data_IF_706969391695
#
_entry.id   IF_706969391695
#
_cell.length_a   1.000
_cell.length_b   1.000
_cell.length_c   1.000
_cell.angle_alpha   90.00
_cell.angle_beta   90.00
_cell.angle_gamma   90.00
#
_symmetry.space_group_name_H-M   'P 1'
#
loop_
_entity.id
_entity.type
_entity.pdbx_description
1 polymer ?
#
# COMPACT_ATOMS: atom_id res chain seq x y z
N UNK A 1 12.23 5.20 -23.77
CA UNK A 1 11.99 5.84 -22.34
C UNK A 1 11.54 4.51 -21.03
N UNK A 2 11.68 4.86 -20.40
CA UNK A 2 11.83 3.45 -19.06
C UNK A 2 10.27 4.16 -18.78
N UNK A 3 9.40 2.99 -18.31
CA UNK A 3 8.48 2.71 -18.26
C UNK A 3 7.63 3.49 -17.17
N UNK A 4 8.76 4.26 -16.08
CA UNK A 4 8.19 4.82 -14.99
C UNK A 4 8.27 6.16 -15.84
N UNK A 5 9.10 6.46 -16.46
CA UNK A 5 8.73 8.23 -17.18
C UNK A 5 7.62 8.64 -17.88
N UNK A 6 7.06 7.20 -18.71
CA UNK A 6 6.00 7.41 -19.35
C UNK A 6 4.65 7.87 -18.35
N UNK A 7 4.93 6.88 -17.11
CA UNK A 7 3.55 6.92 -16.17
C UNK A 7 3.57 8.26 -15.50
N UNK A 8 4.79 9.05 -14.97
CA UNK A 8 4.57 10.30 -14.57
C UNK A 8 4.15 11.88 -15.89
N UNK A 9 4.50 11.20 -17.17
CA UNK A 9 4.17 12.09 -18.32
C UNK A 9 2.63 12.32 -18.24
N UNK A 10 2.42 11.12 -18.36
CA UNK A 10 0.89 10.62 -18.47
C UNK A 10 -0.49 11.28 -17.75
N UNK A 11 0.21 11.48 -16.63
CA UNK A 11 -0.48 11.81 -15.42
C UNK A 11 -0.42 13.43 -14.96
N UNK A 12 0.84 14.06 -15.49
CA UNK A 12 0.87 15.76 -15.88
C UNK A 12 -0.12 16.05 -17.14
N UNK A 13 0.07 15.16 -17.82
CA UNK A 13 -0.88 15.55 -19.03
C UNK A 13 -2.41 15.59 -18.72
N UNK A 14 -2.56 14.35 -18.13
CA UNK A 14 -4.26 14.17 -17.64
C UNK A 14 -4.42 15.23 -16.33
N UNK A 15 -3.28 15.92 -15.68
CA UNK A 15 -4.37 16.90 -15.11
C UNK A 15 -4.57 18.08 -15.70
N UNK A 16 -3.66 18.03 -16.55
CA UNK A 16 -3.94 19.68 -17.52
C UNK A 16 -4.80 19.24 -18.66
N UNK A 17 -5.66 18.30 -18.46
CA UNK A 17 -6.91 18.08 -19.62
C UNK A 17 -7.06 17.56 -20.60
N UNK A 18 -5.80 16.65 -20.89
CA UNK A 18 -5.00 16.01 -21.94
C UNK A 18 -6.69 14.40 -22.12
N UNK A 19 -7.44 14.54 -22.48
CA UNK A 19 -8.20 13.46 -22.94
C UNK A 19 -7.37 12.34 -23.21
N UNK A 20 -6.72 12.13 -23.94
CA UNK A 20 -6.07 10.88 -24.88
C UNK A 20 -4.55 10.24 -23.82
N UNK A 21 -4.00 11.22 -23.21
CA UNK A 21 -3.51 10.61 -21.90
C UNK A 21 -3.95 10.14 -20.79
N UNK A 22 -5.43 9.95 -20.77
CA UNK A 22 -6.48 9.05 -19.75
C UNK A 22 -6.08 7.74 -20.30
N UNK A 23 -6.94 8.21 -21.91
CA UNK A 23 -6.79 6.53 -22.23
C UNK A 23 -5.52 5.60 -22.05
N UNK A 24 -4.22 6.86 -22.34
CA UNK A 24 -2.65 5.74 -22.49
C UNK A 24 -2.46 5.55 -20.70
N UNK A 25 -3.24 6.36 -20.20
CA UNK A 25 -2.97 5.84 -18.53
C UNK A 25 -2.95 4.46 -17.94
N UNK A 26 -4.70 4.63 -18.74
CA UNK A 26 -5.03 3.22 -17.80
C UNK A 26 -4.86 1.89 -17.60
N UNK A 27 -4.13 1.79 -18.97
CA UNK A 27 -3.30 0.14 -19.06
C UNK A 27 -2.34 0.10 -17.87
N UNK A 28 -1.28 1.36 -18.04
CA UNK A 28 -0.38 1.41 -17.01
C UNK A 28 -0.92 1.60 -14.95
N UNK A 29 -1.77 2.06 -15.10
CA UNK A 29 -2.37 1.95 -13.46
C UNK A 29 -2.57 1.12 -13.47
N UNK A 30 -3.63 0.25 -13.95
CA UNK A 30 -3.80 -1.48 -13.72
C UNK A 30 -2.99 -2.06 -13.55
N UNK A 31 -1.83 -2.55 -14.80
CA UNK A 31 -0.68 -2.78 -13.94
C UNK A 31 0.09 -2.53 -12.72
N UNK A 32 0.14 -1.58 -12.73
CA UNK A 32 0.86 -1.13 -11.46
C UNK A 32 -0.18 -1.78 -10.02
N UNK A 33 -1.37 -1.14 -10.45
CA UNK A 33 -2.14 -1.63 -9.07
C UNK A 33 -2.39 -3.47 -8.89
N UNK A 34 -2.26 -4.04 -10.29
CA UNK A 34 -2.34 -5.78 -9.99
C UNK A 34 -0.91 -6.00 -9.33
N UNK A 35 0.31 -5.41 -9.68
CA UNK A 35 1.38 -5.27 -8.86
C UNK A 35 1.34 -5.59 -7.28
N UNK A 36 0.51 -4.16 -6.71
CA UNK A 36 0.22 -4.08 -5.60
C UNK A 36 -0.45 -4.96 -5.12
N UNK A 37 -2.07 -5.02 -5.64
CA UNK A 37 -2.78 -6.07 -4.92
C UNK A 37 -2.08 -7.87 -4.97
N UNK A 38 -1.35 -8.32 -6.45
CA UNK A 38 -0.38 -9.36 -6.06
C UNK A 38 0.42 -9.58 -4.73
N UNK A 39 1.24 -8.45 -4.47
CA UNK A 39 1.78 -8.48 -2.93
C UNK A 39 1.24 -8.66 -1.98
N UNK A 40 -0.07 -7.92 -2.13
CA UNK A 40 -0.93 -8.21 -0.39
C UNK A 40 -1.12 -9.44 -0.63
N UNK A 41 -2.13 -10.40 -1.93
CA UNK A 41 -2.71 -11.50 -1.93
C UNK A 41 -1.75 -12.87 -1.98
N UNK A 42 -0.33 -12.55 -2.23
CA UNK A 42 0.90 -13.25 -1.96
C UNK A 42 1.01 -13.71 -0.34
N UNK A 43 0.68 -12.72 0.06
CA UNK A 43 1.19 -12.49 1.69
C UNK A 43 -0.16 -13.09 2.26
N UNK A 44 -0.84 -13.47 1.96
CA UNK A 44 -2.06 -13.78 2.67
C UNK A 44 -2.64 -15.54 2.43
N UNK A 45 -3.05 -15.80 3.55
CA UNK A 45 -3.57 -17.55 3.55
C UNK A 45 -4.96 -17.70 2.56
N UNK A 46 -4.56 -19.26 2.11
CA UNK A 46 -5.96 -19.54 1.21
C UNK A 46 -6.77 -19.42 2.33
N UNK A 47 -7.83 -18.73 1.78
CA UNK A 47 -9.25 -18.69 2.10
C UNK A 47 -9.77 -17.25 1.61
N UNK A 48 -9.65 -16.48 0.58
CA UNK A 48 -9.64 -15.01 1.03
C UNK A 48 -11.23 -15.01 0.26
N UNK A 49 -12.41 -14.17 0.51
CA UNK A 49 -13.39 -13.91 -0.34
C UNK A 49 -12.86 -12.93 -1.27
N UNK A 50 -12.13 -12.23 -1.08
CA UNK A 50 -11.43 -10.72 -2.02
C UNK A 50 -10.71 -11.87 -3.26
N UNK A 51 -11.27 -11.07 -4.37
CA UNK A 51 -9.61 -11.68 -5.54
C UNK A 51 -8.76 -10.22 -5.65
N UNK A 52 -7.48 -10.31 -5.86
CA UNK A 52 -7.09 -9.20 -6.49
C UNK A 52 -7.74 -8.35 -7.83
N UNK A 53 -8.67 -9.30 -8.51
CA UNK A 53 -9.25 -8.28 -9.47
C UNK A 53 -9.86 -7.54 -8.71
N UNK A 54 -10.81 -7.85 -8.12
CA UNK A 54 -11.99 -7.39 -7.27
C UNK A 54 -11.15 -6.16 -6.27
N UNK A 55 -10.20 -5.93 -5.83
CA UNK A 55 -9.30 -5.28 -5.37
C UNK A 55 -8.81 -4.10 -5.90
N UNK A 56 -8.44 -4.63 -6.94
CA UNK A 56 -7.70 -3.56 -8.55
C UNK A 56 -9.53 -2.55 -8.86
N UNK A 57 -10.39 -3.45 -9.03
CA UNK A 57 -11.03 -2.48 -9.41
C UNK A 57 -12.22 -1.27 -8.71
N UNK A 58 -12.11 -1.82 -7.62
CA UNK A 58 -12.14 -1.12 -6.06
C UNK A 58 -11.50 0.05 -5.98
N UNK A 59 -10.37 -0.25 -6.02
CA UNK A 59 -9.40 1.26 -6.01
C UNK A 59 -9.20 1.83 -7.29
N UNK A 60 -9.55 1.14 -8.32
CA UNK A 60 -8.99 2.14 -9.60
C UNK A 60 -10.22 2.94 -9.44
N UNK A 61 -11.83 2.72 -9.16
CA UNK A 61 -13.17 3.29 -9.48
C UNK A 61 -12.95 4.58 -8.50
N UNK A 62 -12.55 4.64 -6.79
CA UNK A 62 -11.82 5.13 -6.20
C UNK A 62 -10.45 6.17 -6.43
N UNK A 63 -10.10 5.82 -7.38
CA UNK A 63 -8.73 6.43 -7.85
C UNK A 63 -9.13 7.60 -8.93
N UNK A 64 -10.58 6.93 -9.80
CA UNK A 64 -11.13 8.16 -10.39
C UNK A 64 -11.46 9.26 -10.36
N UNK A 65 -12.33 8.63 -9.21
CA UNK A 65 -13.30 9.75 -8.46
C UNK A 65 -12.93 10.53 -8.07
N UNK A 66 -11.38 10.17 -7.48
CA UNK A 66 -10.08 11.54 -6.99
C UNK A 66 -9.51 12.42 -7.65
N UNK A 67 -10.62 13.07 -8.30
CA UNK A 67 -10.20 14.20 -8.97
C UNK A 67 -9.32 15.49 -8.64
N UNK A 68 -9.16 15.98 -7.49
CA UNK A 68 -8.56 16.60 -6.84
C UNK A 68 -7.43 16.44 -6.58
N UNK A 69 -6.95 15.07 -6.32
CA UNK A 69 -5.52 14.78 -6.44
C UNK A 69 -4.57 15.63 -7.30
N UNK A 70 -3.75 16.47 -6.75
CA UNK A 70 -2.47 16.76 -7.28
C UNK A 70 -1.67 15.74 -8.20
N UNK A 71 -1.67 14.51 -8.57
CA UNK A 71 -0.88 13.81 -9.37
C UNK A 71 0.76 14.43 -9.62
N UNK A 72 1.81 14.05 -8.91
CA UNK A 72 2.88 14.88 -8.98
C UNK A 72 3.94 13.75 -9.99
N UNK A 73 4.13 12.61 -9.37
CA UNK A 73 4.67 11.59 -10.30
C UNK A 73 3.63 9.84 -10.44
N UNK A 74 4.88 9.56 -10.39
CA UNK A 74 4.38 7.92 -10.51
C UNK A 74 4.82 7.64 -8.62
N UNK A 75 5.12 8.14 -8.27
CA UNK A 75 5.95 7.53 -7.36
C UNK A 75 5.11 8.13 -5.85
N UNK A 76 3.93 9.19 -6.37
CA UNK A 76 3.19 9.62 -5.06
C UNK A 76 2.02 9.08 -5.98
N UNK A 77 1.84 8.74 -7.34
CA UNK A 77 0.43 7.36 -7.73
C UNK A 77 0.36 6.61 -6.73
N UNK A 78 1.91 5.75 -6.55
CA UNK A 78 2.27 4.33 -6.05
C UNK A 78 1.75 4.60 -4.63
N UNK A 79 2.35 5.60 -3.54
CA UNK A 79 2.43 5.85 -2.31
C UNK A 79 0.39 6.13 -1.94
N UNK A 80 -0.35 6.79 -3.06
CA UNK A 80 -1.60 6.82 -3.15
C UNK A 80 -2.23 5.37 -3.23
N UNK A 81 -2.13 4.36 -4.41
CA UNK A 81 -2.70 3.21 -4.69
C UNK A 81 -2.46 2.81 -3.14
N UNK A 82 -1.35 2.48 -2.75
CA UNK A 82 -0.91 1.64 -1.89
C UNK A 82 -1.72 1.36 -0.42
N UNK A 83 -1.81 3.34 -0.05
CA UNK A 83 -2.78 3.49 1.30
C UNK A 83 -4.35 2.88 1.18
N UNK A 84 -4.69 3.58 -0.26
CA UNK A 84 -5.95 3.15 -0.68
C UNK A 84 -6.61 1.39 -0.98
N UNK A 85 -5.19 0.54 -1.41
CA UNK A 85 -5.31 -0.57 -0.83
C UNK A 85 -5.49 -1.03 0.16
N UNK A 86 -4.42 -0.70 1.10
CA UNK A 86 -4.67 -1.06 2.33
C UNK A 86 -6.05 -0.71 2.79
N UNK A 87 -6.44 0.62 3.04
CA UNK A 87 -7.54 0.78 3.55
C UNK A 87 -8.97 -0.10 3.10
N UNK A 88 -9.01 -0.51 1.56
CA UNK A 88 -9.95 -1.23 1.27
C UNK A 88 -10.23 -2.67 1.85
N UNK A 89 -8.75 -3.70 2.29
CA UNK A 89 -8.39 -4.80 3.00
C UNK A 89 -9.03 -4.73 3.76
N UNK A 90 -8.86 -3.50 4.74
CA UNK A 90 -8.95 -3.38 6.25
C UNK A 90 -10.51 -3.03 6.33
N UNK A 91 -11.25 -2.01 5.50
CA UNK A 91 -12.45 -2.29 5.34
C UNK A 91 -13.49 -3.64 5.05
N UNK A 92 -12.75 -4.34 4.18
CA UNK A 92 -13.56 -5.73 3.73
C UNK A 92 -13.35 -6.71 5.21
N UNK A 93 -12.08 -6.79 5.82
CA UNK A 93 -11.70 -7.20 7.16
C UNK A 93 -12.48 -7.16 7.85
N UNK A 94 -12.99 -5.54 8.44
CA UNK A 94 -14.02 -4.80 9.46
C UNK A 94 -14.96 -5.47 9.34
N UNK A 95 -15.75 -5.76 8.06
CA UNK A 95 -17.15 -6.28 7.00
C UNK A 95 -17.47 -7.55 7.92
N UNK A 96 -16.12 -8.41 7.44
CA UNK A 96 -16.40 -10.15 8.11
C UNK A 96 -16.11 -9.93 9.12
N UNK A 97 -15.83 -9.78 10.10
CA UNK A 97 -15.65 -9.54 11.63
C UNK A 97 -17.32 -9.07 12.08
N UNK A 98 -18.29 -8.14 11.77
CA UNK A 98 -19.43 -7.91 11.87
C UNK A 98 -20.06 -9.18 11.47
N UNK A 99 -20.10 -9.27 10.26
CA UNK A 99 -21.02 -10.42 9.40
C UNK A 99 -20.52 -12.25 10.09
N UNK A 100 -19.43 -12.04 10.81
CA UNK A 100 -19.50 -13.62 11.37
C UNK A 100 -19.06 -12.91 13.04
N UNK A 101 -20.42 -13.26 13.84
CA UNK A 101 -20.01 -13.20 15.20
C UNK A 101 -18.95 -14.71 15.86
N UNK A 102 -17.96 -14.99 15.00
CA UNK A 102 -17.51 -16.20 15.60
C UNK A 102 -16.04 -15.89 15.26
N UNK A 103 -15.52 -15.24 15.06
CA UNK A 103 -13.51 -14.45 15.09
C UNK A 103 -13.11 -15.45 14.19
N UNK A 104 -12.69 -14.50 12.94
CA UNK A 104 -11.56 -15.28 12.36
C UNK A 104 -10.57 -13.03 11.95
N UNK A 105 -9.72 -13.38 12.23
CA UNK A 105 -8.90 -11.91 12.07
C UNK A 105 -8.19 -12.52 10.54
N UNK A 106 -8.41 -11.51 9.98
CA UNK A 106 -7.60 -11.88 8.51
C UNK A 106 -6.04 -11.77 8.62
N UNK A 107 -5.47 -12.75 8.98
CA UNK A 107 -3.93 -13.02 8.35
C UNK A 107 -3.51 -12.56 7.68
N UNK A 108 -2.47 -11.96 7.43
CA UNK A 108 -1.73 -11.86 6.72
C UNK A 108 -0.12 -12.04 7.26
N UNK A 109 0.75 -12.64 6.22
CA UNK A 109 2.04 -13.44 6.60
C UNK A 109 3.01 -12.51 6.07
N UNK A 110 3.56 -11.97 7.08
CA UNK A 110 5.16 -10.95 6.82
C UNK A 110 6.15 -12.14 6.31
N UNK A 111 6.55 -12.08 5.03
CA UNK A 111 7.72 -12.71 4.41
C UNK A 111 9.12 -11.85 4.91
N UNK A 112 10.28 -12.52 5.38
CA UNK A 112 11.50 -12.30 6.27
C UNK A 112 11.78 -11.10 6.69
N UNK A 113 10.91 -9.86 6.14
CA UNK A 113 11.28 -8.43 6.54
C UNK A 113 10.74 -7.78 7.53
N UNK A 114 10.10 -8.64 8.19
CA UNK A 114 9.18 -8.40 10.07
C UNK A 114 9.54 -9.69 10.48
N UNK A 115 9.83 -9.33 11.41
CA UNK A 115 10.29 -10.67 12.93
C UNK A 115 8.91 -10.69 13.65
N UNK A 116 8.00 -10.60 13.25
CA UNK A 116 6.44 -10.59 13.97
C UNK A 116 5.58 -12.08 13.51
N UNK A 117 6.04 -12.85 12.40
CA UNK A 117 5.72 -13.76 11.81
C UNK A 117 5.68 -15.02 12.94
N UNK A 118 4.54 -14.73 14.02
CA UNK A 118 4.66 -15.99 14.50
C UNK A 118 3.64 -16.89 13.76
N UNK A 119 3.56 -18.00 14.05
CA UNK A 119 2.82 -19.42 12.94
C UNK A 119 1.16 -18.91 12.82
N UNK A 120 0.54 -17.61 13.53
CA UNK A 120 -0.81 -17.29 13.50
C UNK A 120 -0.76 -16.19 12.30
N UNK A 121 -0.30 -16.03 11.37
CA UNK A 121 -0.06 -14.75 10.70
C UNK A 121 -0.50 -13.32 11.37
N UNK A 122 0.14 -11.78 10.80
CA UNK A 122 -0.21 -10.43 10.89
C UNK A 122 -1.56 -10.20 11.05
N UNK A 123 -2.76 -9.83 11.74
CA UNK A 123 -3.90 -9.41 11.73
C UNK A 123 -3.76 -7.62 11.07
N UNK A 124 -4.33 -7.75 9.67
CA UNK A 124 -4.20 -6.32 8.98
C UNK A 124 -5.09 -5.53 9.59
N UNK A 125 -5.69 -5.82 10.59
CA UNK A 125 -6.66 -4.48 11.43
C UNK A 125 -5.61 -3.99 12.34
N UNK A 126 -5.00 -4.94 13.26
CA UNK A 126 -4.21 -4.58 14.30
C UNK A 126 -2.90 -4.14 13.34
N UNK A 127 -2.28 -4.17 12.60
CA UNK A 127 -1.07 -3.52 11.34
C UNK A 127 -1.47 -2.11 10.92
N UNK A 128 -3.15 -1.85 10.84
CA UNK A 128 -3.50 -0.99 9.95
C UNK A 128 -3.73 0.14 11.19
N UNK A 129 -3.70 -0.06 12.10
CA UNK A 129 -4.09 0.30 13.92
C UNK A 129 -2.47 0.71 14.39
N UNK A 130 -1.77 0.69 14.22
CA UNK A 130 -0.52 0.18 14.80
C UNK A 130 0.44 1.20 13.68
N UNK A 131 0.15 1.07 12.16
CA UNK A 131 0.68 2.48 11.18
C UNK A 131 -0.51 3.63 11.51
N UNK A 132 -1.28 3.97 12.02
CA UNK A 132 -1.94 4.84 12.09
C UNK A 132 -1.34 5.57 13.03
N UNK A 133 -1.28 4.84 14.71
CA UNK A 133 -0.39 5.52 15.62
C UNK A 133 0.73 5.65 15.01
N UNK A 134 1.80 5.04 14.56
CA UNK A 134 3.26 5.25 13.81
C UNK A 134 3.31 6.49 13.27
N UNK A 135 2.25 6.82 12.06
CA UNK A 135 1.93 8.55 11.61
C UNK A 135 1.42 9.71 12.49
N UNK A 136 1.34 9.65 13.85
CA UNK A 136 0.89 10.38 14.50
C UNK A 136 2.34 10.55 15.28
N UNK A 137 3.31 9.60 15.38
CA UNK A 137 4.53 9.69 16.07
C UNK A 137 5.83 10.06 15.07
N UNK A 138 5.70 9.66 14.14
CA UNK A 138 6.41 9.53 12.90
C UNK A 138 6.33 9.59 11.85
N UNK A 139 5.42 10.37 10.92
CA UNK A 139 5.27 10.50 9.43
C UNK A 139 5.72 9.48 8.80
N UNK A 140 7.20 9.88 8.71
CA UNK A 140 8.29 9.51 7.52
C UNK A 140 8.20 8.41 7.77
N UNK A 141 8.53 7.60 8.69
CA UNK A 141 8.76 6.44 8.79
C UNK A 141 7.39 5.57 8.67
N UNK A 142 6.02 6.12 8.97
CA UNK A 142 5.12 5.46 8.04
C UNK A 142 4.85 5.05 6.94
N UNK A 143 5.39 6.51 6.43
CA UNK A 143 5.13 6.73 4.57
C UNK A 143 6.39 5.45 4.67
N UNK A 144 7.32 5.31 4.89
CA UNK A 144 8.44 4.40 4.34
C UNK A 144 7.95 2.88 4.42
N UNK A 145 7.31 2.40 5.24
CA UNK A 145 6.09 1.05 5.67
C UNK A 145 5.21 1.41 4.69
N UNK A 146 4.67 1.84 3.92
CA UNK A 146 3.53 2.29 2.92
C UNK A 146 4.06 1.90 2.17
N UNK A 147 5.47 2.76 1.65
CA UNK A 147 5.64 2.49 0.30
C UNK A 147 6.74 1.16 0.30
N UNK A 148 6.95 1.10 0.83
CA UNK A 148 8.27 -0.54 0.83
C UNK A 148 7.41 -1.73 1.20
N UNK A 149 6.66 -1.79 2.08
CA UNK A 149 6.12 -3.03 2.38
C UNK A 149 4.54 -2.95 1.59
N UNK A 150 3.64 -2.13 1.27
CA UNK A 150 2.44 -2.11 0.87
C UNK A 150 2.78 -1.77 -0.98
N UNK A 151 3.29 -0.68 -1.21
CA UNK A 151 3.82 -0.26 -2.62
C UNK A 151 4.62 -1.27 -2.69
N UNK A 152 5.50 -1.95 -2.73
CA UNK A 152 6.61 -3.36 -2.95
C UNK A 152 7.93 -2.62 -3.63
N UNK A 153 8.14 -0.75 -2.77
CA UNK A 153 8.89 0.12 -3.87
C UNK A 153 10.31 -0.15 -3.30
N UNK A 154 11.25 -0.73 -4.20
CA UNK A 154 12.70 -0.30 -3.78
C UNK A 154 12.80 0.51 -2.71
N UNK A 155 14.40 0.55 -1.99
CA UNK A 155 14.73 1.16 -1.19
C UNK A 155 15.79 2.24 -2.21
N UNK A 156 15.73 2.54 -3.31
CA UNK A 156 16.10 3.50 -4.05
C UNK A 156 14.62 4.53 -4.45
N UNK A 157 14.09 3.64 -4.68
CA UNK A 157 12.45 4.14 -5.16
C UNK A 157 11.79 5.44 -3.89
N UNK A 158 12.25 4.84 -3.01
CA UNK A 158 11.21 4.90 -1.61
C UNK A 158 12.51 6.19 -1.16
N UNK A 159 13.41 6.31 -1.45
CA UNK A 159 14.42 7.57 -0.59
C UNK A 159 14.08 8.49 -1.61
N UNK A 160 14.29 8.56 -3.31
CA UNK A 160 13.47 9.27 -4.16
C UNK A 160 12.76 10.18 -3.79
N UNK A 161 11.01 9.74 -3.73
CA UNK A 161 10.37 9.82 -3.08
C UNK A 161 9.57 10.24 -1.71
N UNK A 162 10.70 10.24 -1.08
CA UNK A 162 10.50 11.00 0.61
C UNK A 162 11.55 11.99 0.17
N UNK A 163 12.69 11.96 -0.59
CA UNK A 163 14.00 13.47 -0.93
C UNK A 163 14.50 13.16 0.13
N UNK A 164 15.04 11.72 0.76
CA UNK A 164 15.82 11.32 1.87
C UNK A 164 16.96 10.25 1.14
N UNK A 165 17.88 10.20 2.03
CA UNK A 165 19.18 8.95 1.48
C UNK A 165 18.15 7.57 1.69
N UNK A 166 18.76 6.52 1.01
CA UNK A 166 19.05 5.42 0.92
C UNK A 166 19.21 4.85 2.49
N UNK A 167 20.28 5.43 2.68
CA UNK A 167 20.76 4.89 4.48
C UNK A 167 19.65 5.53 5.56
N UNK A 168 18.66 6.68 5.16
CA UNK A 168 17.23 6.80 6.14
C UNK A 168 16.54 6.09 5.75
N UNK A 169 16.33 6.10 4.71
CA UNK A 169 15.48 4.90 4.51
C UNK A 169 15.33 3.26 5.03
N UNK A 170 16.48 3.00 5.36
CA UNK A 170 16.70 1.59 6.13
C UNK A 170 16.78 1.65 7.22
N UNK A 171 17.05 2.69 8.04
CA UNK A 171 17.09 3.27 9.43
C UNK A 171 15.70 3.39 9.44
N UNK A 172 15.21 4.30 8.80
CA UNK A 172 13.44 4.35 9.26
C UNK A 172 12.56 3.24 9.07
N UNK A 173 13.13 2.23 8.26
CA UNK A 173 12.01 1.11 8.19
C UNK A 173 12.73 0.07 9.35
N UNK A 174 13.98 0.37 9.44
CA UNK A 174 14.16 -0.72 11.07
C UNK A 174 13.93 -0.18 12.28
N UNK A 175 13.88 1.07 12.74
CA UNK A 175 12.97 1.80 13.44
C UNK A 175 11.61 1.20 13.29
N UNK A 176 10.70 1.42 12.26
CA UNK A 176 9.57 0.90 12.08
C UNK A 176 9.15 -0.59 12.60
N UNK A 177 9.72 -1.01 11.71
CA UNK A 177 9.84 -2.34 11.54
C UNK A 177 9.73 -3.03 13.62
N UNK A 178 10.66 -2.33 14.16
CA UNK A 178 10.94 -2.84 15.74
C UNK A 178 9.62 -1.87 16.64
N UNK A 179 9.28 -1.01 16.05
CA UNK A 179 8.02 -0.45 16.91
C UNK A 179 6.63 -0.97 16.68
N UNK A 180 6.50 -1.33 15.61
CA UNK A 180 5.28 -2.37 15.04
C UNK A 180 5.16 -3.55 15.70
N UNK A 181 6.38 -4.18 15.40
CA UNK A 181 6.37 -5.73 16.21
C UNK A 181 5.98 -5.39 18.11
N UNK A 182 6.58 -4.43 18.66
CA UNK A 182 6.00 -4.00 19.80
C UNK A 182 4.98 -3.56 20.28
N UNK A 183 4.17 -2.53 19.04
CA UNK A 183 2.65 -2.12 19.57
C UNK A 183 1.92 -3.05 19.02
N UNK A 184 1.99 -4.43 18.12
CA UNK A 184 1.27 -5.16 17.98
C UNK A 184 1.21 -6.62 18.98
N UNK A 185 2.51 -6.37 19.86
CA UNK A 185 2.09 -7.69 21.33
C UNK A 185 1.40 -6.89 22.13
N UNK A 186 1.93 -5.66 22.26
CA UNK A 186 1.18 -5.01 23.61
C UNK A 186 -0.18 -4.79 23.44
N UNK A 187 -0.47 -4.70 22.56
CA UNK A 187 -2.56 -4.65 22.14
C UNK A 187 -3.07 -5.91 22.52
#
# INVERSE_FOLDING_TARGET
MAPSENLTALLVAWRKGDGEAFGQLVPLVERELHRIAKGYMARERTGHSLQATALVNEAYLRLIDAREIDWQDRAHFLAIAARLMRRILVDHARSKQYQKRGGGALKVTFDEALPVADERGLDLVALHDALTALAVVDHRKSQVVELRYFGGLSVADTAAILDVSAETVMRDWKFAKAWLTREMRGG
#
